data_IF_569864422891
#
_entry.id   IF_569864422891
#
_cell.length_a   1.000
_cell.length_b   1.000
_cell.length_c   1.000
_cell.angle_alpha   90.00
_cell.angle_beta   90.00
_cell.angle_gamma   90.00
#
_symmetry.space_group_name_H-M   'P 1'
#
loop_
_entity.id
_entity.type
_entity.pdbx_description
1 polymer ?
#
# COMPACT_ATOMS: atom_id res chain seq x y z
N UNK A 1 -31.23 -9.30 6.11
CA UNK A 1 -30.04 -9.26 5.64
C UNK A 1 -29.65 -9.34 4.23
N UNK A 2 -29.10 -8.33 3.72
CA UNK A 2 -28.90 -8.23 2.10
C UNK A 2 -27.64 -8.27 2.13
N UNK A 3 -27.38 -9.49 1.37
CA UNK A 3 -25.98 -9.56 0.60
C UNK A 3 -25.75 -8.50 -0.70
N UNK A 4 -26.14 -7.83 -0.68
CA UNK A 4 -25.87 -7.33 -1.71
C UNK A 4 -24.68 -7.95 -2.65
N UNK A 5 -24.78 -8.91 -3.62
CA UNK A 5 -23.63 -9.17 -4.58
C UNK A 5 -23.13 -8.04 -5.40
N UNK A 6 -22.08 -7.88 -5.71
CA UNK A 6 -21.83 -6.37 -6.27
C UNK A 6 -21.46 -6.93 -7.91
N UNK A 7 -22.10 -7.07 -8.92
CA UNK A 7 -22.41 -7.36 -9.70
C UNK A 7 -21.98 -5.81 -10.46
N UNK A 8 -20.56 -5.28 -10.85
CA UNK A 8 -20.24 -4.46 -11.67
C UNK A 8 -19.19 -3.28 -10.71
N UNK A 9 -18.68 -4.06 -9.57
CA UNK A 9 -17.19 -3.33 -8.70
C UNK A 9 -16.06 -2.72 -9.66
N UNK A 10 -15.64 -3.52 -10.48
CA UNK A 10 -14.61 -3.02 -11.27
C UNK A 10 -15.08 -1.82 -12.09
N UNK A 11 -16.35 -2.16 -13.20
CA UNK A 11 -16.77 -0.77 -13.74
C UNK A 11 -17.07 0.55 -12.58
N UNK A 12 -17.63 -0.05 -11.86
CA UNK A 12 -17.86 1.22 -10.56
C UNK A 12 -16.79 1.95 -10.44
N UNK A 13 -15.47 1.33 -9.67
CA UNK A 13 -14.38 1.76 -9.36
C UNK A 13 -13.69 2.53 -10.65
N UNK A 14 -14.01 1.97 -12.23
CA UNK A 14 -13.28 2.88 -12.97
C UNK A 14 -14.22 4.35 -13.38
N UNK A 15 -15.32 4.36 -12.78
CA UNK A 15 -16.19 5.73 -13.01
C UNK A 15 -16.07 6.77 -11.92
N UNK A 16 -16.13 6.27 -10.82
CA UNK A 16 -16.26 6.88 -9.44
C UNK A 16 -14.69 7.08 -8.76
N UNK A 17 -13.64 6.15 -9.11
CA UNK A 17 -12.60 6.26 -7.74
C UNK A 17 -11.29 6.88 -9.28
N UNK A 18 -10.42 7.52 -7.90
CA UNK A 18 -9.25 8.45 -8.35
C UNK A 18 -8.33 7.26 -9.23
N UNK A 19 -7.80 8.14 -10.46
CA UNK A 19 -6.75 7.45 -10.98
C UNK A 19 -5.80 7.94 -10.75
N UNK A 20 -3.99 7.41 -11.42
CA UNK A 20 -3.09 7.86 -11.47
C UNK A 20 -2.77 9.04 -12.96
N UNK A 21 -3.26 9.84 -12.95
CA UNK A 21 -3.19 10.52 -14.34
C UNK A 21 -2.28 11.58 -14.79
N UNK A 22 -1.84 11.71 -15.58
CA UNK A 22 -0.84 12.77 -16.26
C UNK A 22 0.53 12.30 -15.48
N UNK A 23 1.66 13.72 -16.05
CA UNK A 23 2.68 13.01 -15.86
C UNK A 23 3.58 13.16 -14.20
N UNK A 24 3.87 11.72 -13.59
CA UNK A 24 4.30 11.46 -12.28
C UNK A 24 5.37 12.88 -11.51
N UNK A 25 5.43 13.29 -10.63
CA UNK A 25 6.52 13.80 -9.73
C UNK A 25 7.45 12.83 -9.05
N UNK A 26 8.22 12.96 -9.10
CA UNK A 26 9.38 12.15 -8.10
C UNK A 26 9.88 13.01 -7.22
N UNK A 27 10.19 12.70 -5.49
CA UNK A 27 10.59 13.08 -4.90
C UNK A 27 11.11 12.42 -3.59
N UNK A 28 12.18 12.31 -3.17
CA UNK A 28 12.91 11.38 -2.35
C UNK A 28 12.81 12.36 -0.97
N UNK A 29 13.51 12.83 -0.55
CA UNK A 29 13.23 13.51 0.42
C UNK A 29 12.31 14.36 0.69
N UNK A 30 11.98 14.37 2.49
CA UNK A 30 11.12 14.60 3.04
C UNK A 30 9.10 14.73 2.24
N UNK A 31 9.10 13.57 2.45
CA UNK A 31 7.30 14.27 2.28
C UNK A 31 6.80 15.17 3.37
N UNK A 32 5.70 15.67 2.81
CA UNK A 32 4.62 16.54 3.99
C UNK A 32 3.64 15.75 4.48
N UNK A 33 2.30 15.66 4.75
CA UNK A 33 1.37 14.94 5.39
C UNK A 33 1.24 13.46 3.93
N UNK A 34 1.29 12.80 4.16
CA UNK A 34 1.13 11.89 3.13
C UNK A 34 -0.46 12.02 2.67
N UNK A 35 -1.24 12.68 3.24
CA UNK A 35 -2.40 12.50 3.00
C UNK A 35 -2.97 13.54 1.48
N UNK A 36 -1.73 14.35 1.30
CA UNK A 36 -1.89 15.31 -0.05
C UNK A 36 -1.14 14.31 -1.22
N UNK A 37 -0.53 13.26 -0.94
CA UNK A 37 0.28 12.25 -1.95
C UNK A 37 -0.85 11.20 -2.58
N UNK A 38 -1.15 11.09 -3.65
CA UNK A 38 -1.39 10.03 -4.27
C UNK A 38 -0.93 9.57 -5.19
N UNK A 39 -0.21 8.41 -5.70
CA UNK A 39 0.65 7.98 -6.07
C UNK A 39 1.63 6.38 -5.91
N UNK A 40 2.37 6.37 -6.09
CA UNK A 40 3.37 5.12 -5.77
C UNK A 40 4.25 5.58 -4.99
N UNK A 41 4.40 4.41 -3.74
CA UNK A 41 5.72 5.15 -2.85
C UNK A 41 6.67 3.87 -2.12
N UNK A 42 8.18 3.94 -2.33
CA UNK A 42 8.76 2.81 -1.61
C UNK A 42 9.06 3.07 -0.28
N UNK A 43 8.75 2.50 0.69
CA UNK A 43 9.32 2.72 1.87
C UNK A 43 9.50 1.98 3.00
N UNK A 44 10.29 2.03 3.39
CA UNK A 44 10.64 1.18 5.00
C UNK A 44 9.58 1.17 6.01
N UNK A 45 9.21 0.30 6.45
CA UNK A 45 7.39 0.12 7.21
C UNK A 45 7.80 -1.11 8.33
N UNK A 46 7.31 -0.46 9.65
CA UNK A 46 7.40 -2.08 10.42
C UNK A 46 6.47 -2.09 10.56
N UNK A 47 5.48 -3.53 10.72
CA UNK A 47 4.20 -3.78 10.70
C UNK A 47 4.07 -3.84 12.12
N UNK A 48 2.17 -4.02 13.07
CA UNK A 48 2.52 -4.18 14.25
C UNK A 48 2.51 -5.52 14.56
N UNK A 49 2.01 -5.99 15.89
CA UNK A 49 2.28 -7.23 16.31
C UNK A 49 0.66 -7.96 17.13
N UNK A 50 0.37 -8.97 16.16
CA UNK A 50 -0.99 -9.43 15.87
C UNK A 50 -1.81 -8.53 15.84
N UNK A 51 -1.69 -8.49 14.42
CA UNK A 51 -2.93 -7.90 13.39
C UNK A 51 -3.30 -9.33 12.70
N UNK A 52 -5.00 -9.18 12.72
CA UNK A 52 -5.47 -9.99 12.51
C UNK A 52 -5.60 -10.54 10.84
N UNK A 53 -5.39 -8.91 10.28
CA UNK A 53 -5.92 -9.22 8.50
C UNK A 53 -4.53 -8.23 8.06
N UNK A 54 -3.28 -8.60 8.25
CA UNK A 54 -2.37 -7.98 7.04
C UNK A 54 -2.74 -7.01 6.04
N UNK A 55 -1.95 -6.21 5.74
CA UNK A 55 -2.36 -5.46 4.73
C UNK A 55 -1.34 -5.15 3.45
N UNK A 56 -0.12 -4.97 4.14
CA UNK A 56 0.49 -4.92 3.09
C UNK A 56 1.32 -5.95 2.26
N UNK A 57 1.16 -5.92 1.15
CA UNK A 57 2.01 -7.22 0.57
C UNK A 57 3.71 -7.53 0.60
N UNK A 58 4.22 -8.48 0.47
CA UNK A 58 5.38 -8.46 0.09
C UNK A 58 5.62 -9.93 -0.88
N UNK A 59 6.59 -9.86 -1.69
CA UNK A 59 7.04 -10.55 -2.50
C UNK A 59 8.18 -11.58 -1.91
N UNK A 60 8.04 -12.90 -1.32
CA UNK A 60 9.19 -13.34 -0.80
C UNK A 60 9.24 -15.05 -1.27
N UNK A 61 10.07 -16.11 -1.60
CA UNK A 61 9.55 -17.08 -2.09
C UNK A 61 9.40 -17.57 -3.17
N UNK A 62 9.23 -16.53 -4.34
CA UNK A 62 8.31 -17.01 -5.38
C UNK A 62 6.85 -16.46 -4.98
N UNK A 63 6.81 -16.57 -3.86
CA UNK A 63 5.23 -16.23 -3.59
C UNK A 63 4.61 -14.52 -3.07
N UNK A 64 3.54 -14.31 -2.95
CA UNK A 64 3.03 -13.25 -2.87
C UNK A 64 2.63 -13.17 -1.58
N UNK A 65 3.00 -12.45 -0.31
CA UNK A 65 2.66 -13.05 1.31
C UNK A 65 2.01 -11.91 1.62
N UNK A 66 1.37 -11.86 3.24
CA UNK A 66 0.53 -10.61 3.80
C UNK A 66 1.85 -10.65 5.34
N UNK A 67 2.38 -10.60 5.30
CA UNK A 67 3.85 -10.80 6.32
C UNK A 67 3.65 -9.66 7.58
N UNK A 68 3.74 -9.75 8.69
CA UNK A 68 4.14 -8.89 9.61
C UNK A 68 5.67 -8.97 10.39
N UNK A 69 6.12 -9.95 9.47
CA UNK A 69 7.46 -10.11 9.94
C UNK A 69 8.42 -10.35 8.28
N UNK A 70 8.94 -9.83 7.68
CA UNK A 70 9.94 -10.09 6.70
C UNK A 70 10.61 -11.07 6.99
N UNK A 71 11.54 -11.85 8.01
CA UNK A 71 12.50 -12.45 8.14
C UNK A 71 11.82 -13.89 8.43
N UNK A 72 10.30 -13.09 9.28
CA UNK A 72 9.18 -14.72 9.58
C UNK A 72 8.96 -15.15 7.68
N UNK A 73 8.60 -14.26 7.39
CA UNK A 73 8.10 -14.69 5.53
C UNK A 73 9.10 -15.48 4.43
N UNK A 74 10.78 -15.20 4.93
CA UNK A 74 11.92 -15.41 4.44
C UNK A 74 12.18 -16.79 4.81
N UNK A 75 11.71 -17.00 5.81
CA UNK A 75 12.39 -18.47 6.75
C UNK A 75 11.37 -19.55 6.70
N UNK A 76 9.80 -18.57 5.82
CA UNK A 76 8.70 -19.63 6.33
C UNK A 76 7.94 -20.28 7.85
N UNK A 77 8.73 -18.74 8.92
CA UNK A 77 8.95 -19.33 9.68
C UNK A 77 6.98 -19.42 10.66
N UNK A 78 6.71 -20.82 10.94
CA UNK A 78 5.01 -20.91 11.56
C UNK A 78 4.95 -20.48 13.06
N UNK A 79 6.34 -20.77 13.83
CA UNK A 79 6.64 -20.47 15.26
C UNK A 79 6.22 -18.94 15.48
N UNK A 80 5.88 -19.04 17.29
CA UNK A 80 5.43 -17.32 17.21
C UNK A 80 7.13 -16.53 17.21
N UNK A 81 7.12 -15.39 16.56
CA UNK A 81 7.80 -14.11 16.19
C UNK A 81 8.73 -13.41 17.21
N UNK A 82 10.03 -14.14 17.27
CA UNK A 82 10.92 -13.62 18.22
C UNK A 82 11.63 -12.32 17.71
N UNK A 83 11.83 -12.07 16.56
CA UNK A 83 12.33 -11.33 15.80
C UNK A 83 12.17 -9.91 16.13
N UNK A 84 13.19 -8.78 15.83
CA UNK A 84 13.27 -7.29 16.47
C UNK A 84 12.81 -6.55 15.81
N UNK A 85 12.83 -5.32 15.71
CA UNK A 85 12.01 -4.59 14.91
C UNK A 85 12.96 -3.98 13.58
N UNK A 86 13.67 -4.38 13.28
CA UNK A 86 14.50 -4.40 12.33
C UNK A 86 15.05 -5.35 11.52
N UNK A 87 14.50 -6.48 11.74
CA UNK A 87 13.99 -7.98 11.25
C UNK A 87 12.80 -7.63 10.34
N UNK A 88 12.03 -7.68 11.65
CA UNK A 88 10.30 -7.78 11.23
C UNK A 88 10.34 -6.60 9.79
N UNK A 89 10.37 -5.46 10.04
CA UNK A 89 10.75 -4.68 8.96
C UNK A 89 10.97 -4.98 7.58
N UNK A 90 10.15 -4.05 6.67
CA UNK A 90 10.74 -4.62 5.45
C UNK A 90 10.38 -3.44 4.39
N UNK A 91 10.97 -3.10 3.05
CA UNK A 91 10.97 -1.88 2.62
C UNK A 91 10.23 -2.96 1.21
N UNK A 92 9.61 -2.33 0.75
CA UNK A 92 8.39 -3.07 -0.35
C UNK A 92 7.90 -1.54 -1.41
N UNK A 93 7.21 -1.66 -2.40
CA UNK A 93 6.06 -0.49 -2.99
C UNK A 93 4.77 -0.95 -3.14
N UNK A 94 4.33 0.31 -2.81
CA UNK A 94 3.03 0.31 -2.37
C UNK A 94 1.98 1.37 -3.11
N UNK A 95 1.05 1.49 -3.21
CA UNK A 95 0.08 2.41 -3.40
C UNK A 95 -0.26 3.67 -2.24
N UNK A 96 0.26 4.78 -2.44
CA UNK A 96 -0.08 5.89 -1.38
C UNK A 96 -1.44 5.40 0.00
N UNK A 97 -2.42 5.11 -0.49
CA UNK A 97 -3.64 4.29 -0.12
C UNK A 97 -3.31 3.59 0.81
N UNK A 98 -2.65 2.40 0.38
CA UNK A 98 -2.56 1.35 1.24
C UNK A 98 -1.54 1.48 2.54
N UNK A 99 -0.62 2.64 1.96
CA UNK A 99 0.18 2.49 3.00
C UNK A 99 -0.42 3.50 4.32
N UNK A 100 -1.50 4.80 3.86
CA UNK A 100 -2.43 5.38 4.57
C UNK A 100 -3.08 4.22 5.53
N UNK A 101 -3.43 3.57 4.95
CA UNK A 101 -4.99 2.13 5.57
C UNK A 101 -3.78 1.84 6.72
N UNK A 102 -2.28 1.02 6.18
CA UNK A 102 -1.15 0.45 6.84
C UNK A 102 -1.20 0.92 8.34
N UNK A 103 -0.91 2.62 8.17
CA UNK A 103 -0.91 3.19 9.07
C UNK A 103 -1.49 3.52 9.98
N UNK A 104 -3.10 3.39 9.29
CA UNK A 104 -4.30 3.47 10.56
C UNK A 104 -4.22 2.53 11.26
N UNK A 105 -4.09 1.34 10.64
CA UNK A 105 -3.62 -0.21 11.40
C UNK A 105 -2.69 -0.27 12.43
N UNK A 106 -1.98 0.31 12.77
CA UNK A 106 -0.94 0.54 13.44
C UNK A 106 0.27 -0.05 12.74
N UNK A 107 0.91 -0.30 11.65
CA UNK A 107 2.05 0.39 11.24
C UNK A 107 2.51 1.71 11.20
N UNK A 108 3.96 1.77 11.26
CA UNK A 108 5.21 2.42 11.71
C UNK A 108 5.67 2.58 10.04
N UNK A 109 5.81 3.77 9.83
CA UNK A 109 6.45 4.36 8.50
C UNK A 109 7.78 4.75 9.07
N UNK A 110 8.83 4.27 8.72
CA UNK A 110 10.16 4.21 9.46
C UNK A 110 11.11 5.29 8.27
N UNK A 111 10.84 4.98 6.95
CA UNK A 111 11.57 5.66 6.11
C UNK A 111 11.32 5.29 4.71
N UNK A 112 11.23 6.90 4.04
CA UNK A 112 10.62 6.80 2.64
C UNK A 112 11.66 6.96 1.82
N UNK A 113 11.66 5.98 0.97
CA UNK A 113 13.40 5.83 -0.22
C UNK A 113 12.68 7.04 -1.72
N UNK A 114 11.57 6.59 -1.98
CA UNK A 114 10.84 7.57 -2.93
C UNK A 114 9.94 7.88 -3.18
N UNK A 115 8.93 8.75 -3.64
CA UNK A 115 7.27 8.76 -3.59
C UNK A 115 6.86 9.09 -5.13
N UNK A 116 6.22 8.64 -5.78
CA UNK A 116 5.96 9.02 -7.16
C UNK A 116 4.85 9.93 -7.10
N UNK A 117 4.09 10.64 -7.16
CA UNK A 117 3.17 10.94 -7.17
C UNK A 117 2.27 12.09 -8.47
N UNK A 118 1.17 12.02 -8.33
CA UNK A 118 0.35 12.41 -9.42
C UNK A 118 -0.54 13.66 -8.76
N UNK A 119 -0.31 14.80 -9.30
CA UNK A 119 -0.97 15.58 -8.60
C UNK A 119 -2.76 16.40 -9.53
N UNK A 120 -2.60 15.43 -10.81
CA UNK A 120 -3.76 15.96 -11.45
C UNK A 120 -4.70 14.63 -10.68
N UNK A 121 -6.16 14.76 -10.45
CA UNK A 121 -6.76 13.56 -10.05
C UNK A 121 -8.36 13.86 -10.60
N UNK A 122 -8.36 13.98 -12.01
CA UNK A 122 -9.76 13.62 -12.29
C UNK A 122 -10.87 12.81 -11.89
N UNK A 123 -12.01 13.06 -11.26
CA UNK A 123 -12.58 12.14 -10.62
C UNK A 123 -13.29 11.27 -11.61
N UNK A 124 -12.98 11.92 -13.24
CA UNK A 124 -13.83 11.11 -14.16
C UNK A 124 -13.02 10.78 -15.40
N UNK A 125 -11.64 10.40 -15.13
CA UNK A 125 -10.92 9.28 -15.94
C UNK A 125 -11.75 8.87 -17.24
N UNK A 126 -12.89 7.69 -17.16
CA UNK A 126 -13.34 7.12 -17.29
C UNK A 126 -14.22 7.78 -19.08
N UNK A 127 -14.44 9.40 -18.45
CA UNK A 127 -15.33 10.07 -19.49
C UNK A 127 -14.34 10.77 -20.40
N UNK A 128 -13.20 10.85 -20.11
CA UNK A 128 -11.72 11.34 -20.80
C UNK A 128 -11.39 10.64 -22.03
N UNK A 129 -11.36 8.96 -21.81
CA UNK A 129 -10.77 8.28 -22.77
C UNK A 129 -12.43 7.75 -23.80
N UNK A 130 -13.13 7.84 -23.74
CA UNK A 130 -13.78 7.50 -24.59
C UNK A 130 -15.08 8.77 -25.06
N UNK A 131 -14.65 9.66 -25.01
CA UNK A 131 -15.72 10.89 -25.50
C UNK A 131 -15.08 11.27 -26.66
#
# INVERSE_FOLDING_TARGET
MLRSTQTSLYPWVNKYCRYLVGRPKITADKIGDLNDHFGIIKCKILPPRGLYLPILPLRCNGKFMLPLCRTCAEELNQNPCQHGNHERSFIGTWVTEEVKLSIQKGYQLMKVIFLEFYPLHPSNFFNYCFS
#
